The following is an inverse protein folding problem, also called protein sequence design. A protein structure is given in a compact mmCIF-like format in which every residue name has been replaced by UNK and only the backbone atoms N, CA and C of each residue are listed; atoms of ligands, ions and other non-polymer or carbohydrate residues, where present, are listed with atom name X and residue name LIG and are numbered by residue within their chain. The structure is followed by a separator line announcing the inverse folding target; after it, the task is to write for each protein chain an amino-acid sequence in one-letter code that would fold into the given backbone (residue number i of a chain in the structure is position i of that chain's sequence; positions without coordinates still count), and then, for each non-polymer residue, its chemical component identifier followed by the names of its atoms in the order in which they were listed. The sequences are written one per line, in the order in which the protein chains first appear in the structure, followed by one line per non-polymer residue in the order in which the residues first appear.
data_IF_209730501675
#
_entry.id   IF_209730501675
#
_cell.length_a   1.000
_cell.length_b   1.000
_cell.length_c   1.000
_cell.angle_alpha   90.00
_cell.angle_beta   90.00
_cell.angle_gamma   90.00
#
_symmetry.space_group_name_H-M   'P 1'
#
loop_
_entity.id
_entity.type
_entity.pdbx_description
1 polymer ?
#
# COMPACT_ATOMS: atom_id res chain seq x y z
N UNK A 1 -94.57 16.84 91.37
CA UNK A 1 -93.52 15.99 90.43
C UNK A 1 -92.77 15.40 91.63
N UNK A 2 -92.85 13.92 91.28
CA UNK A 2 -91.87 13.35 92.99
C UNK A 2 -90.59 13.37 92.65
N UNK A 3 -89.59 13.16 93.08
CA UNK A 3 -88.40 12.92 92.78
C UNK A 3 -88.22 11.70 92.17
N UNK A 4 -88.52 10.32 92.10
CA UNK A 4 -88.99 9.28 91.64
C UNK A 4 -88.86 9.63 90.25
N UNK A 5 -89.86 10.59 89.73
CA UNK A 5 -90.20 10.97 88.30
C UNK A 5 -88.73 11.12 87.57
N UNK A 6 -88.26 12.39 88.48
CA UNK A 6 -87.02 12.85 87.91
C UNK A 6 -85.80 11.92 87.90
N UNK A 7 -85.48 11.30 88.60
CA UNK A 7 -84.85 10.12 88.69
C UNK A 7 -84.80 9.35 87.50
N UNK A 8 -86.24 8.88 87.14
CA UNK A 8 -86.54 8.12 86.30
C UNK A 8 -86.01 9.06 84.72
N UNK A 9 -86.64 9.98 84.76
CA UNK A 9 -86.25 10.56 83.26
C UNK A 9 -84.83 10.87 83.41
N UNK A 10 -84.19 11.27 84.18
CA UNK A 10 -82.50 11.51 83.88
C UNK A 10 -82.22 10.02 83.44
N UNK A 11 -82.55 8.82 84.24
CA UNK A 11 -81.95 7.69 83.45
C UNK A 11 -82.57 7.41 82.42
N UNK A 12 -83.76 7.89 82.13
CA UNK A 12 -84.01 7.63 80.28
C UNK A 12 -82.80 8.58 79.16
N UNK A 13 -83.03 9.69 80.21
CA UNK A 13 -82.09 11.21 79.18
C UNK A 13 -80.55 10.27 79.18
N UNK A 14 -79.53 9.26 79.97
CA UNK A 14 -78.46 8.91 79.78
C UNK A 14 -78.58 7.76 79.20
N UNK A 15 -79.86 6.74 79.53
CA UNK A 15 -79.93 5.35 77.99
C UNK A 15 -79.88 6.26 77.13
N UNK A 16 -80.53 7.33 76.59
CA UNK A 16 -80.52 7.73 75.32
C UNK A 16 -79.49 8.39 74.64
N UNK A 17 -78.66 9.33 75.71
CA UNK A 17 -77.33 9.41 75.13
C UNK A 17 -76.57 8.31 75.50
N UNK A 18 -76.44 7.15 75.73
CA UNK A 18 -75.42 6.53 75.26
C UNK A 18 -75.82 5.54 74.45
N UNK A 19 -76.93 5.14 73.82
CA UNK A 19 -77.15 4.45 72.44
C UNK A 19 -77.14 5.57 71.21
N UNK A 20 -77.43 6.67 71.49
CA UNK A 20 -76.77 7.78 70.21
C UNK A 20 -74.96 7.90 70.50
N UNK A 21 -74.59 7.98 71.14
CA UNK A 21 -73.09 7.77 71.20
C UNK A 21 -72.64 6.43 71.21
N UNK A 22 -73.37 5.25 71.37
CA UNK A 22 -72.50 4.02 70.24
C UNK A 22 -72.88 4.05 69.00
N UNK A 23 -74.10 4.65 68.49
CA UNK A 23 -74.63 4.50 67.36
C UNK A 23 -73.64 5.43 66.53
N UNK A 24 -73.32 6.65 66.39
CA UNK A 24 -72.30 7.69 66.49
C UNK A 24 -70.93 6.35 66.37
N UNK A 25 -70.11 5.86 67.09
CA UNK A 25 -69.07 5.46 67.30
C UNK A 25 -69.19 3.88 66.47
N UNK A 26 -70.14 3.81 65.60
CA UNK A 26 -70.69 2.72 64.99
C UNK A 26 -70.54 3.31 63.35
N UNK A 27 -71.03 4.10 63.41
CA UNK A 27 -71.12 5.05 62.25
C UNK A 27 -69.71 5.58 61.75
N UNK A 28 -69.11 6.03 62.85
CA UNK A 28 -67.58 6.41 62.54
C UNK A 28 -66.74 5.75 61.75
N UNK A 29 -67.09 4.43 62.84
CA UNK A 29 -66.07 3.18 62.28
C UNK A 29 -66.25 2.70 61.10
N UNK A 30 -67.88 2.71 60.37
CA UNK A 30 -68.47 2.06 58.94
C UNK A 30 -67.59 3.10 57.93
N UNK A 31 -67.42 4.70 58.28
CA UNK A 31 -67.26 5.31 57.77
C UNK A 31 -66.06 5.21 57.28
N UNK A 32 -64.88 5.34 58.79
CA UNK A 32 -63.28 5.08 58.29
C UNK A 32 -63.03 3.97 57.81
N UNK A 33 -63.77 2.83 58.08
CA UNK A 33 -63.43 1.59 57.42
C UNK A 33 -63.29 1.75 55.76
N UNK A 34 -64.71 2.60 55.61
CA UNK A 34 -64.93 2.58 53.80
C UNK A 34 -63.87 3.68 53.57
N UNK A 35 -63.36 4.81 54.20
CA UNK A 35 -62.46 5.41 53.45
C UNK A 35 -61.31 4.87 53.84
N UNK A 36 -60.50 4.32 54.41
CA UNK A 36 -59.35 3.34 54.56
C UNK A 36 -59.34 2.81 53.37
N UNK A 37 -60.42 1.45 53.57
CA UNK A 37 -60.15 0.37 52.13
C UNK A 37 -60.54 1.65 50.74
N UNK A 38 -61.07 2.68 50.53
CA UNK A 38 -60.86 3.29 49.46
C UNK A 38 -59.58 4.14 49.43
N UNK A 39 -58.84 4.37 50.31
CA UNK A 39 -57.42 4.87 50.65
C UNK A 39 -56.42 3.70 50.16
N UNK A 40 -57.03 2.53 50.29
CA UNK A 40 -55.79 1.68 50.02
C UNK A 40 -55.69 0.88 48.35
N UNK A 41 -57.29 1.08 48.12
CA UNK A 41 -57.21 0.87 46.72
C UNK A 41 -56.65 1.86 45.48
N UNK A 42 -56.52 3.26 46.23
CA UNK A 42 -56.01 4.40 45.69
C UNK A 42 -54.39 4.11 45.50
N UNK A 43 -54.19 3.47 46.42
CA UNK A 43 -52.75 3.28 46.68
C UNK A 43 -52.16 2.06 45.85
N UNK A 44 -52.88 1.34 46.45
CA UNK A 44 -52.55 -0.23 45.30
C UNK A 44 -52.33 0.39 44.04
N UNK A 45 -53.16 1.19 42.92
CA UNK A 45 -53.59 1.22 41.88
C UNK A 45 -51.76 2.18 41.29
N UNK A 46 -51.77 3.76 42.74
CA UNK A 46 -50.95 4.39 42.28
C UNK A 46 -49.22 3.37 42.35
N UNK A 47 -49.21 2.70 43.47
CA UNK A 47 -48.24 1.27 43.41
C UNK A 47 -47.95 0.54 41.97
N UNK A 48 -48.73 -0.08 41.66
CA UNK A 48 -49.23 -0.87 40.35
C UNK A 48 -48.44 0.11 38.97
N UNK A 49 -48.78 1.23 39.04
CA UNK A 49 -48.76 2.10 38.13
C UNK A 49 -47.55 2.56 38.10
N UNK A 50 -46.88 3.14 39.13
CA UNK A 50 -45.81 3.48 39.24
C UNK A 50 -44.71 2.14 39.29
N UNK A 51 -45.14 0.94 39.43
CA UNK A 51 -44.45 -0.20 38.98
C UNK A 51 -44.24 -0.64 37.54
N UNK A 52 -45.44 0.00 37.15
CA UNK A 52 -45.74 -0.17 35.43
C UNK A 52 -44.58 0.90 34.89
N UNK A 53 -44.26 1.70 35.32
CA UNK A 53 -43.59 3.10 34.93
C UNK A 53 -42.19 2.63 35.08
N UNK A 54 -41.99 2.36 36.54
CA UNK A 54 -40.42 1.87 36.45
C UNK A 54 -40.57 0.62 35.69
N UNK A 55 -40.80 -0.32 35.26
CA UNK A 55 -40.72 -0.80 34.53
C UNK A 55 -40.55 -1.21 33.09
N UNK A 56 -41.35 0.08 32.61
CA UNK A 56 -41.06 0.18 31.09
C UNK A 56 -39.65 1.39 30.99
N UNK A 57 -39.31 2.10 32.05
CA UNK A 57 -38.12 3.32 32.08
C UNK A 57 -37.16 2.27 31.85
N UNK A 58 -37.04 1.13 32.64
CA UNK A 58 -36.06 0.23 32.98
C UNK A 58 -35.81 -0.84 31.12
N UNK A 59 -36.44 -1.16 30.97
CA UNK A 59 -37.12 -1.74 29.52
C UNK A 59 -36.90 -0.72 28.23
N UNK A 60 -36.54 0.54 28.41
CA UNK A 60 -36.55 1.08 27.45
C UNK A 60 -34.82 1.95 27.63
N UNK A 61 -34.15 1.79 28.77
CA UNK A 61 -32.22 1.97 29.27
C UNK A 61 -32.25 1.05 29.12
N UNK A 62 -33.01 -0.76 29.25
CA UNK A 62 -31.94 -1.44 28.67
C UNK A 62 -32.02 -1.38 27.01
N UNK A 63 -32.83 -0.87 26.80
CA UNK A 63 -32.78 -1.04 24.57
C UNK A 63 -32.02 0.17 24.51
N UNK A 64 -31.78 1.52 25.06
CA UNK A 64 -30.71 2.25 24.73
C UNK A 64 -29.41 1.62 24.95
N UNK A 65 -29.20 0.92 25.90
CA UNK A 65 -28.18 0.47 26.58
C UNK A 65 -27.32 -0.59 25.56
N UNK A 66 -28.43 -1.42 24.92
CA UNK A 66 -28.44 -2.51 23.83
C UNK A 66 -28.02 -1.89 22.89
N UNK A 67 -28.40 -0.40 22.15
CA UNK A 67 -28.53 0.08 21.09
C UNK A 67 -27.15 0.73 21.12
N UNK A 68 -26.40 1.21 21.77
CA UNK A 68 -25.45 2.08 21.98
C UNK A 68 -23.88 0.80 22.45
N UNK A 69 -24.35 -0.16 22.75
CA UNK A 69 -23.00 -1.37 22.89
C UNK A 69 -22.83 -1.64 21.54
N UNK A 70 -23.77 -1.84 20.91
CA UNK A 70 -24.36 -2.14 18.99
C UNK A 70 -23.15 -1.06 18.71
N UNK A 71 -23.13 0.20 18.43
CA UNK A 71 -23.05 1.29 17.56
C UNK A 71 -21.43 1.26 18.39
N UNK A 72 -21.01 1.03 19.44
CA UNK A 72 -19.70 1.26 19.72
C UNK A 72 -19.16 -0.02 19.24
N UNK A 73 -19.65 -1.33 19.52
CA UNK A 73 -18.66 -2.07 18.67
C UNK A 73 -18.86 -2.17 17.34
N UNK A 74 -19.42 -1.03 16.27
CA UNK A 74 -19.36 -1.07 14.87
C UNK A 74 -18.58 -0.09 14.75
N UNK A 75 -18.24 1.00 15.59
CA UNK A 75 -17.09 1.57 15.38
C UNK A 75 -15.76 1.30 15.63
N UNK A 76 -15.95 0.48 16.26
CA UNK A 76 -14.66 -0.45 17.10
C UNK A 76 -14.15 -1.31 15.60
N UNK A 77 -15.05 -1.68 15.19
CA UNK A 77 -14.82 -3.12 13.80
C UNK A 77 -14.52 -1.50 13.05
N UNK A 78 -14.97 -0.67 12.27
CA UNK A 78 -14.59 0.66 11.14
C UNK A 78 -13.33 1.13 11.41
N UNK A 79 -12.67 1.26 12.61
CA UNK A 79 -11.96 1.84 13.32
C UNK A 79 -10.62 0.78 13.12
N UNK A 80 -10.81 0.16 13.12
CA UNK A 80 -9.80 -1.48 13.25
C UNK A 80 -9.95 -1.51 11.43
N UNK A 81 -10.74 -1.96 11.17
CA UNK A 81 -10.79 -1.81 9.29
C UNK A 81 -9.98 -0.52 8.82
N UNK A 82 -10.12 0.49 8.86
CA UNK A 82 -9.43 1.52 8.48
C UNK A 82 -8.02 1.49 8.91
N UNK A 83 -7.65 1.14 10.43
CA UNK A 83 -6.28 0.96 10.73
C UNK A 83 -5.72 -0.26 9.70
N UNK A 84 -6.17 -1.02 9.47
CA UNK A 84 -6.24 -2.29 8.72
C UNK A 84 -5.44 -1.58 7.20
N UNK A 85 -6.61 -1.14 6.76
CA UNK A 85 -6.68 -0.43 5.45
C UNK A 85 -5.36 0.68 5.44
N UNK A 86 -5.43 1.40 6.27
CA UNK A 86 -3.95 2.39 6.25
C UNK A 86 -2.67 1.37 5.90
N UNK A 87 -2.66 0.51 7.22
CA UNK A 87 -1.43 -0.33 7.06
C UNK A 87 -1.01 -1.01 5.84
N UNK A 88 -2.30 -0.72 4.87
CA UNK A 88 -1.85 -2.17 3.66
C UNK A 88 -1.11 -0.99 2.82
N UNK A 89 -2.16 0.77 2.48
CA UNK A 89 -1.82 1.51 1.74
C UNK A 89 -0.57 1.86 2.10
N UNK A 90 0.34 1.84 3.01
CA UNK A 90 1.53 2.44 3.47
C UNK A 90 2.48 1.12 3.19
N UNK A 91 1.98 0.16 3.24
CA UNK A 91 3.26 -0.95 2.69
C UNK A 91 3.50 -1.05 1.22
N UNK A 92 2.01 -1.22 0.47
CA UNK A 92 2.13 -0.82 -0.90
C UNK A 92 2.48 0.17 -1.29
N UNK A 93 2.32 1.49 -0.45
CA UNK A 93 3.24 2.47 -1.16
C UNK A 93 4.74 2.63 -1.10
N UNK A 94 5.21 1.64 0.06
CA UNK A 94 6.80 1.85 0.44
C UNK A 94 7.61 0.69 -0.72
N UNK A 95 6.67 -0.52 -1.18
CA UNK A 95 6.83 -1.46 -2.50
C UNK A 95 6.99 -0.61 -3.33
N UNK A 96 6.19 0.60 -4.24
CA UNK A 96 5.94 0.87 -4.97
C UNK A 96 7.19 1.38 -5.54
N UNK A 97 7.31 2.57 -4.24
CA UNK A 97 8.57 3.83 -4.47
C UNK A 97 9.86 3.05 -4.05
N UNK A 98 10.15 1.80 -4.03
CA UNK A 98 11.19 0.80 -4.30
C UNK A 98 11.24 0.41 -5.30
N UNK A 99 10.17 -0.45 -5.92
CA UNK A 99 10.25 -0.96 -7.49
C UNK A 99 10.41 0.63 -8.48
N UNK A 100 10.07 1.47 -7.97
CA UNK A 100 10.44 2.81 -8.85
C UNK A 100 11.80 3.33 -8.57
N UNK A 101 12.65 3.42 -7.70
CA UNK A 101 14.09 3.51 -7.62
C UNK A 101 15.17 2.46 -8.47
N UNK A 102 14.37 1.12 -8.26
CA UNK A 102 14.91 0.23 -9.20
C UNK A 102 15.03 0.57 -10.51
N UNK A 103 13.57 0.74 -11.02
CA UNK A 103 13.16 1.03 -12.30
C UNK A 103 14.16 2.29 -12.78
N UNK A 104 14.18 2.82 -11.81
CA UNK A 104 15.12 4.25 -12.44
C UNK A 104 16.67 4.06 -12.93
N UNK A 105 17.06 3.35 -11.74
CA UNK A 105 18.49 2.76 -11.84
C UNK A 105 18.70 1.78 -13.20
N UNK A 106 17.90 0.89 -13.45
CA UNK A 106 17.37 0.39 -14.47
C UNK A 106 17.39 1.24 -16.02
N UNK A 107 16.31 2.80 -15.54
CA UNK A 107 16.52 3.61 -17.40
C UNK A 107 17.67 4.68 -17.21
N UNK A 108 18.70 4.41 -16.75
CA UNK A 108 19.82 5.49 -15.98
C UNK A 108 20.42 5.34 -17.95
N UNK A 109 20.73 6.41 -18.69
CA UNK A 109 21.43 5.90 -19.54
C UNK A 109 22.62 5.19 -19.43
N UNK A 110 23.43 4.62 -20.24
CA UNK A 110 24.98 3.54 -19.99
C UNK A 110 25.32 4.92 -20.25
N UNK A 111 26.40 5.61 -19.13
CA UNK A 111 27.27 6.50 -19.66
C UNK A 111 28.74 6.01 -19.04
N UNK A 112 29.59 6.57 -20.26
CA UNK A 112 31.18 6.47 -19.47
C UNK A 112 31.45 7.26 -18.72
N UNK A 113 31.92 7.41 -17.11
CA UNK A 113 33.05 8.39 -16.82
C UNK A 113 34.34 9.13 -17.58
N UNK A 114 34.65 10.75 -17.83
CA UNK A 114 35.98 10.86 -18.43
C UNK A 114 36.78 9.84 -17.88
N UNK A 115 37.49 9.79 -16.53
CA UNK A 115 38.46 9.07 -15.89
C UNK A 115 38.43 7.49 -16.82
N UNK A 116 37.40 6.90 -16.70
CA UNK A 116 36.95 5.83 -17.35
C UNK A 116 37.70 5.37 -19.01
N UNK A 117 37.03 6.42 -19.55
CA UNK A 117 36.88 6.64 -20.95
C UNK A 117 38.79 6.89 -21.15
N UNK A 118 39.61 7.77 -20.21
CA UNK A 118 41.24 7.27 -20.62
C UNK A 118 41.68 6.41 -20.13
N UNK A 119 41.59 5.57 -18.72
CA UNK A 119 41.85 4.17 -18.51
C UNK A 119 41.64 3.38 -19.87
N UNK A 120 40.33 3.35 -19.93
CA UNK A 120 40.30 2.31 -21.32
C UNK A 120 40.90 2.25 -22.52
N UNK A 121 41.10 3.81 -23.00
CA UNK A 121 41.96 4.27 -23.78
C UNK A 121 43.41 3.69 -24.11
N UNK A 122 44.41 3.91 -22.55
CA UNK A 122 45.53 3.46 -22.51
C UNK A 122 45.86 2.43 -22.36
N UNK A 123 44.64 1.15 -22.09
CA UNK A 123 44.25 -0.29 -22.21
C UNK A 123 44.60 -0.48 -23.13
N UNK A 124 43.41 0.41 -24.44
CA UNK A 124 43.36 -0.50 -25.77
C UNK A 124 44.28 -0.34 -27.10
N UNK A 125 45.25 0.99 -26.69
CA UNK A 125 46.44 1.72 -27.27
C UNK A 125 47.47 0.74 -27.36
N UNK A 126 48.18 -0.32 -26.89
CA UNK A 126 48.73 -1.28 -27.33
C UNK A 126 48.31 -2.82 -28.65
N UNK A 127 47.27 -2.33 -28.94
CA UNK A 127 46.57 -2.71 -29.94
C UNK A 127 45.94 -1.84 -31.09
N UNK A 128 46.53 -0.53 -31.03
CA UNK A 128 46.86 0.15 -32.13
C UNK A 128 46.41 -0.39 -33.97
N UNK A 129 45.68 0.26 -34.65
CA UNK A 129 45.75 -0.63 -35.90
C UNK A 129 44.34 -1.27 -35.82
N UNK A 130 43.93 -2.53 -34.64
CA UNK A 130 43.08 -3.15 -35.00
C UNK A 130 41.64 -2.82 -35.33
N UNK A 131 40.66 -3.13 -36.17
CA UNK A 131 39.88 -3.32 -37.22
C UNK A 131 38.80 -3.86 -36.17
N UNK A 132 37.55 -2.36 -36.35
CA UNK A 132 36.18 -2.74 -35.25
C UNK A 132 35.51 -1.80 -36.30
N UNK A 133 33.78 -2.59 -36.16
CA UNK A 133 32.57 -2.19 -36.59
C UNK A 133 31.63 -1.88 -35.61
N UNK A 134 30.17 -2.03 -35.54
CA UNK A 134 29.50 -2.24 -35.10
C UNK A 134 28.27 -2.28 -35.36
N UNK A 135 27.02 -3.49 -34.34
CA UNK A 135 25.92 -3.16 -35.01
C UNK A 135 25.28 -2.30 -33.69
N UNK A 136 24.10 -2.38 -33.51
CA UNK A 136 23.28 -1.63 -32.79
C UNK A 136 21.95 -1.23 -32.92
N UNK A 137 20.90 -1.24 -31.65
CA UNK A 137 19.44 -1.48 -31.25
C UNK A 137 19.23 0.00 -31.76
N UNK A 138 18.35 -0.04 -32.21
CA UNK A 138 17.56 1.39 -33.25
C UNK A 138 16.92 2.23 -31.96
N UNK A 139 17.62 2.33 -31.05
CA UNK A 139 16.82 3.44 -29.92
C UNK A 139 18.00 4.48 -29.58
N UNK A 140 17.51 5.67 -29.45
CA UNK A 140 18.70 6.85 -29.27
C UNK A 140 19.61 6.46 -28.21
N UNK A 141 19.73 5.94 -27.07
CA UNK A 141 20.65 5.77 -25.69
C UNK A 141 21.82 4.47 -26.54
N UNK A 142 21.08 3.52 -26.98
CA UNK A 142 22.54 2.63 -27.60
C UNK A 142 22.97 3.41 -28.79
N UNK A 143 22.78 4.08 -29.47
CA UNK A 143 22.93 5.23 -30.16
C UNK A 143 24.11 6.19 -29.47
N UNK A 144 23.82 6.68 -28.54
CA UNK A 144 24.21 7.72 -28.06
C UNK A 144 25.44 6.90 -27.15
N UNK A 145 25.73 5.76 -26.71
CA UNK A 145 26.72 4.59 -26.38
C UNK A 145 27.64 4.65 -27.42
N UNK A 146 27.51 4.17 -28.52
CA UNK A 146 27.68 3.74 -30.31
C UNK A 146 28.42 4.89 -30.64
N UNK A 147 28.13 6.30 -30.39
CA UNK A 147 29.31 7.53 -30.55
C UNK A 147 30.28 7.75 -29.48
N UNK A 148 29.84 7.37 -28.74
CA UNK A 148 31.00 6.99 -27.38
C UNK A 148 32.26 6.47 -27.22
N UNK A 149 31.77 5.45 -28.00
CA UNK A 149 32.91 4.11 -28.08
C UNK A 149 33.43 4.70 -29.54
N UNK A 150 32.83 4.62 -30.11
CA UNK A 150 33.56 5.19 -31.74
C UNK A 150 34.37 6.15 -31.39
N UNK A 151 34.36 6.86 -30.55
CA UNK A 151 35.58 8.22 -30.75
C UNK A 151 36.08 8.13 -29.59
N UNK A 152 36.17 6.65 -28.64
CA UNK A 152 37.09 6.15 -27.86
C UNK A 152 38.01 5.28 -28.28
N UNK A 153 37.22 4.38 -29.19
CA UNK A 153 37.97 3.20 -29.96
C UNK A 153 39.22 4.00 -30.87
N UNK A 154 38.23 5.01 -31.71
CA UNK A 154 39.70 5.92 -32.48
C UNK A 154 40.71 6.11 -31.99
N UNK A 155 40.65 7.10 -30.27
CA UNK A 155 41.33 7.73 -29.58
C UNK A 155 42.12 6.70 -29.61
N UNK A 156 42.04 5.34 -28.85
CA UNK A 156 42.69 4.52 -28.87
C UNK A 156 43.65 3.65 -30.18
N UNK A 157 43.20 4.75 -31.50
CA UNK A 157 44.17 4.07 -32.71
C UNK A 157 43.58 3.13 -33.79
N UNK A 158 42.23 2.64 -33.22
CA UNK A 158 41.62 1.31 -33.85
C UNK A 158 40.75 1.85 -34.88
N UNK A 159 41.05 1.62 -36.04
CA UNK A 159 40.17 1.43 -37.75
C UNK A 159 39.02 0.78 -37.61
N UNK A 160 38.16 1.85 -37.82
CA UNK A 160 36.83 1.76 -37.83
C UNK A 160 36.39 0.92 -39.50
N UNK A 161 35.67 0.15 -39.80
CA UNK A 161 35.00 -0.75 -40.61
C UNK A 161 33.75 -0.66 -41.09
N UNK A 162 33.28 -0.74 -41.89
CA UNK A 162 31.97 -0.89 -42.13
C UNK A 162 31.27 -1.59 -41.36
N UNK A 163 29.95 -1.98 -41.46
CA UNK A 163 29.19 -3.00 -40.67
C UNK A 163 29.37 -3.74 -41.37
N UNK A 164 29.61 -5.12 -40.78
CA UNK A 164 29.64 -6.70 -41.04
C UNK A 164 28.84 -7.97 -40.61
N UNK A 165 27.70 -7.50 -39.91
CA UNK A 165 26.35 -8.38 -39.48
C UNK A 165 25.52 -7.06 -39.13
N UNK A 166 24.35 -7.71 -39.47
CA UNK A 166 22.78 -6.51 -39.27
C UNK A 166 22.69 -6.79 -40.46
N UNK A 167 20.89 -7.35 -41.01
CA UNK A 167 20.40 -6.99 -41.96
C UNK A 167 19.64 -5.92 -42.43
N UNK A 168 20.01 -5.07 -42.04
CA UNK A 168 19.51 -3.67 -42.06
C UNK A 168 20.91 -2.96 -41.65
N UNK A 169 21.22 -1.87 -42.68
CA UNK A 169 22.55 -0.84 -41.84
C UNK A 169 21.80 0.33 -41.73
N UNK A 170 22.49 1.29 -40.93
CA UNK A 170 21.93 2.30 -40.36
C UNK A 170 23.21 3.18 -40.78
N UNK A 171 22.56 4.75 -41.12
CA UNK A 171 24.55 5.73 -40.58
C UNK A 171 24.17 6.46 -39.21
N UNK A 172 25.28 6.14 -38.60
CA UNK A 172 25.69 6.34 -36.92
C UNK A 172 27.41 6.54 -37.04
N UNK A 173 27.34 7.82 -36.53
CA UNK A 173 28.65 8.35 -36.12
C UNK A 173 30.01 7.98 -37.58
N UNK A 174 29.05 8.75 -38.53
CA UNK A 174 29.73 8.88 -39.78
C UNK A 174 30.05 7.66 -40.79
N UNK A 175 29.60 6.60 -40.28
CA UNK A 175 29.41 5.26 -41.28
C UNK A 175 28.70 3.89 -40.79
N UNK A 176 28.87 3.35 -41.32
CA UNK A 176 28.01 2.54 -41.00
C UNK A 176 27.75 1.38 -39.84
N UNK A 177 26.69 1.22 -38.74
CA UNK A 177 26.78 -0.14 -38.40
C UNK A 177 25.24 -0.85 -38.39
N UNK A 178 25.14 -1.81 -38.21
CA UNK A 178 24.00 -3.18 -38.69
C UNK A 178 23.12 -2.92 -37.47
N UNK A 179 22.05 -3.05 -37.85
CA UNK A 179 20.65 -3.18 -36.91
C UNK A 179 21.32 -4.52 -36.01
N UNK A 180 20.81 -4.37 -34.83
CA UNK A 180 21.16 -5.97 -33.80
C UNK A 180 19.35 -5.64 -32.81
N UNK A 181 19.16 -6.85 -32.82
CA UNK A 181 17.86 -6.87 -31.93
C UNK A 181 18.41 -7.48 -30.47
N UNK A 182 19.07 -7.63 -29.80
CA UNK A 182 19.71 -8.27 -29.02
C UNK A 182 20.14 -7.78 -27.50
N UNK A 183 19.99 -7.95 -26.21
CA UNK A 183 20.12 -6.93 -25.20
C UNK A 183 21.16 -7.06 -24.55
N UNK A 184 21.66 -5.67 -23.83
CA UNK A 184 23.27 -5.64 -23.28
C UNK A 184 24.41 -5.42 -24.49
N UNK A 185 25.61 -4.87 -24.24
CA UNK A 185 26.58 -5.10 -24.72
C UNK A 185 27.36 -6.29 -24.98
N UNK A 186 28.04 -6.78 -26.62
CA UNK A 186 28.19 -7.65 -26.58
C UNK A 186 29.49 -7.76 -27.70
N UNK A 187 31.03 -8.10 -27.78
CA UNK A 187 31.39 -8.09 -29.22
C UNK A 187 32.17 -9.39 -29.67
N UNK A 188 31.93 -9.03 -30.87
CA UNK A 188 32.51 -10.17 -31.62
C UNK A 188 33.83 -10.27 -31.89
N UNK A 189 34.00 -11.42 -32.52
CA UNK A 189 35.26 -11.73 -33.37
C UNK A 189 34.78 -13.19 -34.30
N UNK A 190 35.43 -13.24 -35.23
CA UNK A 190 35.45 -14.35 -36.28
C UNK A 190 36.50 -15.54 -36.03
N UNK A 191 35.97 -17.03 -35.87
CA UNK A 191 36.32 -18.01 -35.30
C UNK A 191 37.41 -18.12 -35.84
N UNK A 192 37.86 -17.47 -36.98
CA UNK A 192 39.26 -17.86 -37.94
C UNK A 192 40.18 -16.07 -37.80
N UNK A 193 39.84 -15.49 -36.62
CA UNK A 193 40.44 -14.47 -36.04
C UNK A 193 41.02 -13.89 -34.65
N UNK A 194 42.06 -15.59 -34.41
CA UNK A 194 42.77 -15.52 -33.26
C UNK A 194 43.89 -14.17 -33.02
N UNK A 195 44.36 -13.75 -33.60
CA UNK A 195 44.91 -12.53 -33.44
C UNK A 195 44.14 -11.07 -32.91
N UNK A 196 43.25 -11.39 -33.05
CA UNK A 196 42.04 -9.95 -31.94
C UNK A 196 41.41 -10.80 -30.87
N UNK A 197 42.20 -12.31 -30.37
CA UNK A 197 41.10 -12.21 -29.21
C UNK A 197 41.69 -11.78 -27.59
N UNK A 198 42.98 -11.30 -27.87
CA UNK A 198 43.77 -10.44 -27.06
C UNK A 198 42.98 -8.90 -26.54
N UNK A 199 43.11 -8.53 -27.56
CA UNK A 199 42.11 -6.92 -27.91
C UNK A 199 40.75 -7.04 -27.58
N UNK A 200 40.22 -8.31 -28.02
CA UNK A 200 38.34 -8.65 -27.58
C UNK A 200 38.72 -8.73 -26.48
N UNK A 201 39.27 -9.15 -25.58
CA UNK A 201 39.40 -9.74 -23.92
C UNK A 201 39.38 -8.35 -23.23
N UNK A 202 40.64 -7.55 -23.10
CA UNK A 202 40.87 -6.32 -22.97
C UNK A 202 39.75 -5.31 -22.88
N UNK A 203 39.17 -5.23 -24.18
CA UNK A 203 38.04 -4.51 -24.54
C UNK A 203 37.11 -4.48 -23.49
N UNK A 204 36.30 -6.04 -23.42
CA UNK A 204 35.54 -6.43 -22.45
C UNK A 204 35.62 -6.11 -21.39
N UNK A 205 37.15 -6.65 -20.76
CA UNK A 205 37.46 -6.40 -19.32
C UNK A 205 37.40 -4.59 -18.99
N UNK A 206 38.13 -3.81 -19.71
CA UNK A 206 38.04 -2.42 -19.53
C UNK A 206 36.75 -1.89 -19.31
N UNK A 207 35.56 -2.26 -20.40
CA UNK A 207 34.41 -2.03 -20.43
C UNK A 207 33.46 -2.01 -19.51
N UNK A 208 33.37 -3.59 -18.89
CA UNK A 208 33.03 -4.35 -18.01
C UNK A 208 33.34 -3.14 -16.26
N UNK A 209 34.82 -3.14 -16.28
CA UNK A 209 35.06 -2.31 -15.32
C UNK A 209 34.63 -0.79 -15.01
N UNK A 210 34.79 -0.23 -16.26
CA UNK A 210 33.99 0.98 -16.39
C UNK A 210 32.17 0.97 -16.13
N UNK A 211 31.85 0.28 -15.97
CA UNK A 211 30.24 -0.17 -15.50
C UNK A 211 29.44 -0.17 -16.71
N UNK A 212 30.19 -0.68 -17.81
CA UNK A 212 29.29 -1.67 -19.27
C UNK A 212 29.67 -2.74 -19.44
N UNK A 213 28.76 -3.90 -18.64
CA UNK A 213 29.13 -5.11 -18.93
C UNK A 213 28.89 -5.09 -20.38
N UNK A 214 30.32 -5.95 -21.00
CA UNK A 214 30.20 -6.12 -21.93
C UNK A 214 30.73 -7.60 -22.22
N UNK A 215 30.47 -8.59 -22.93
CA UNK A 215 30.24 -9.91 -23.11
C UNK A 215 31.31 -10.15 -24.59
N UNK A 216 32.67 -10.76 -24.30
CA UNK A 216 33.24 -11.21 -25.26
C UNK A 216 32.54 -12.80 -26.10
N UNK A 217 32.35 -12.90 -27.13
CA UNK A 217 31.63 -13.51 -27.68
C UNK A 217 32.59 -14.22 -29.19
N UNK A 218 32.70 -15.51 -29.92
CA UNK A 218 33.02 -15.69 -31.44
C UNK A 218 31.79 -16.01 -31.94
N UNK A 219 31.39 -15.46 -33.14
CA UNK A 219 30.26 -16.03 -34.15
C UNK A 219 31.16 -17.02 -35.77
N UNK A 220 30.07 -17.07 -36.21
CA UNK A 220 30.12 -17.79 -37.36
C UNK A 220 29.93 -17.17 -38.42
N UNK A 221 28.95 -15.97 -38.08
CA UNK A 221 28.33 -14.87 -38.82
C UNK A 221 29.71 -13.56 -39.37
N UNK A 222 30.76 -13.63 -38.76
CA UNK A 222 32.24 -12.50 -39.02
C UNK A 222 33.09 -14.10 -39.74
N UNK A 223 33.19 -15.43 -40.00
CA UNK A 223 33.81 -16.31 -40.57
C UNK A 223 33.97 -15.57 -42.24
N UNK A 224 35.33 -15.82 -42.50
CA UNK A 224 35.69 -15.13 -43.61
C UNK A 224 35.88 -14.22 -44.26
N UNK A 225 35.54 -12.89 -43.16
CA UNK A 225 34.89 -11.23 -43.20
C UNK A 225 36.12 -11.14 -43.88
N UNK A 226 36.37 -9.89 -44.37
CA UNK A 226 37.40 -9.03 -45.08
C UNK A 226 37.18 -7.78 -44.72
N UNK A 227 37.70 -6.69 -44.05
CA UNK A 227 38.91 -6.81 -43.62
C UNK A 227 38.11 -7.50 -42.10
N UNK A 228 39.01 -8.59 -41.17
CA UNK A 228 38.85 -9.41 -39.93
C UNK A 228 38.71 -8.06 -38.92
N UNK A 229 37.61 -7.55 -38.78
CA UNK A 229 37.46 -7.06 -37.59
C UNK A 229 36.87 -7.48 -35.88
N UNK A 230 36.58 -6.42 -34.92
CA UNK A 230 35.82 -7.24 -33.71
C UNK A 230 34.57 -5.88 -33.83
N UNK A 231 33.15 -6.79 -33.92
CA UNK A 231 31.76 -6.31 -33.58
C UNK A 231 31.54 -5.97 -32.57
N UNK A 232 31.41 -4.78 -32.50
CA UNK A 232 30.32 -4.48 -31.09
C UNK A 232 29.31 -4.28 -31.12
N UNK A 233 28.73 -5.21 -30.48
CA UNK A 233 27.12 -5.26 -30.68
C UNK A 233 26.36 -4.09 -29.22
N UNK A 234 26.06 -2.50 -29.56
CA UNK A 234 24.87 -2.40 -28.35
C UNK A 234 23.34 -2.39 -28.85
N UNK A 235 22.75 -2.85 -28.04
CA UNK A 235 21.50 -3.90 -28.31
C UNK A 235 21.16 -3.16 -26.89
N UNK A 236 19.70 -3.73 -26.90
CA UNK A 236 18.59 -2.43 -26.11
C UNK A 236 19.07 -3.13 -24.60
N UNK A 237 18.99 -1.77 -23.46
CA UNK A 237 19.22 -1.91 -22.56
C UNK A 237 18.19 -3.24 -21.87
N UNK A 238 19.54 -4.25 -21.00
CA UNK A 238 18.29 -5.34 -20.63
C UNK A 238 17.15 -4.81 -19.08
#
# INVERSE_FOLDING_TARGET
MTLEKLLQWSNIAYIVCVAIAAVATLAIYHLSARVNAAKDRELETYRTESTKQIAAAQAEAAEAMRIAESERRARAELESQVAAAEARAAEANAVASQARLELAKLTEPRTMAPEDQEKIIAALQEFAGQHFGFSVFSDPEALALLRSLDVLLKSAGWLRVPAQIGDIVVEAAGNTAGTSHDSGVTAFVGPDNDAAGAALRTLSEALTAAGIPCRPLRTEQLRHKTPKAIIINVGKKP
#
